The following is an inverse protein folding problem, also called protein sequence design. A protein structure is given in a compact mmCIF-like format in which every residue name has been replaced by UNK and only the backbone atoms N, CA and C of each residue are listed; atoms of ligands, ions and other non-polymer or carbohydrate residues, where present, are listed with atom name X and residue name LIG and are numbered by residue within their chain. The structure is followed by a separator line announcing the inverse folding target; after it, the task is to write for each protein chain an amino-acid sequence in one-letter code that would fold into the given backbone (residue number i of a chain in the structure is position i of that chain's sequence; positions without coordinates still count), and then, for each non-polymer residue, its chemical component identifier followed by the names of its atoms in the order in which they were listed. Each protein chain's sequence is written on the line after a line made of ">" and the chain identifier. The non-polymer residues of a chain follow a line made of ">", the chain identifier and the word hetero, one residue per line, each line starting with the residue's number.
data_IF_632056815476
#
_entry.id   IF_632056815476
#
_cell.length_a   1.000
_cell.length_b   1.000
_cell.length_c   1.000
_cell.angle_alpha   90.00
_cell.angle_beta   90.00
_cell.angle_gamma   90.00
#
_symmetry.space_group_name_H-M   'P 1'
#
loop_
_entity.id
_entity.type
_entity.pdbx_description
1 polymer ?
#
# COMPACT_ATOMS: atom_id res chain seq x y z
N UNK A 1 1.65 18.38 1.18
CA UNK A 1 0.45 18.51 1.93
C UNK A 1 0.07 17.27 3.00
N UNK A 2 -0.42 17.51 4.30
CA UNK A 2 -0.26 16.65 4.69
C UNK A 2 -2.00 16.54 5.40
N UNK A 3 -2.38 15.95 4.63
CA UNK A 3 -3.73 15.48 4.54
C UNK A 3 -4.22 13.71 4.90
N UNK A 4 -4.42 13.86 6.67
CA UNK A 4 -4.35 12.59 7.72
C UNK A 4 -3.17 11.73 8.00
N UNK A 5 -1.85 11.74 6.82
CA UNK A 5 -0.90 10.81 6.54
C UNK A 5 0.44 11.44 5.70
N UNK A 6 1.37 11.31 6.19
CA UNK A 6 2.28 11.56 5.59
C UNK A 6 2.86 10.49 4.54
N UNK A 7 3.49 10.63 3.34
CA UNK A 7 3.60 9.68 2.13
C UNK A 7 4.51 8.43 3.06
N UNK A 8 5.24 8.68 3.96
CA UNK A 8 6.39 7.86 4.68
C UNK A 8 5.34 6.78 5.50
N UNK A 9 4.01 7.60 6.07
CA UNK A 9 3.34 6.79 6.91
C UNK A 9 2.02 6.27 6.15
N UNK A 10 1.66 6.70 4.80
CA UNK A 10 1.07 6.04 3.97
C UNK A 10 2.13 4.41 3.20
N UNK A 11 3.44 4.94 2.79
CA UNK A 11 4.21 3.52 2.60
C UNK A 11 4.35 2.64 3.58
N UNK A 12 4.43 3.13 4.91
CA UNK A 12 4.06 2.42 5.92
C UNK A 12 3.16 1.56 6.15
N UNK A 13 1.65 2.45 6.07
CA UNK A 13 0.71 0.77 6.30
C UNK A 13 0.58 0.16 4.63
N UNK A 14 0.69 0.61 3.44
CA UNK A 14 0.97 -0.19 2.45
C UNK A 14 1.83 -1.70 2.59
N UNK A 15 2.93 -1.44 3.28
CA UNK A 15 3.72 -2.77 3.64
C UNK A 15 2.72 -3.13 4.67
N UNK A 16 2.69 -2.81 5.99
CA UNK A 16 1.80 -2.80 6.79
C UNK A 16 0.48 -3.97 6.47
N UNK A 17 -0.70 -3.56 5.43
CA UNK A 17 -2.01 -4.21 4.56
C UNK A 17 -1.20 -5.04 3.86
N UNK A 18 0.20 -5.14 3.64
CA UNK A 18 0.48 -6.25 2.96
C UNK A 18 0.73 -7.15 4.10
N UNK A 19 1.31 -7.02 5.59
CA UNK A 19 1.49 -8.33 6.16
C UNK A 19 0.36 -8.81 7.02
N UNK A 20 -0.42 -7.61 7.19
CA UNK A 20 -1.84 -8.03 8.04
C UNK A 20 -2.91 -7.43 7.21
N UNK A 21 -4.21 -7.25 8.04
CA UNK A 21 -5.40 -6.44 7.35
C UNK A 21 -5.21 -4.88 8.57
N UNK A 22 -5.34 -3.55 7.33
CA UNK A 22 -5.24 -2.50 7.89
C UNK A 22 -7.04 -2.60 8.85
N UNK A 23 -6.78 -1.38 9.63
CA UNK A 23 -7.83 -1.44 10.31
C UNK A 23 -8.64 -0.60 9.28
N UNK A 24 -9.92 -0.47 10.33
CA UNK A 24 -11.00 0.17 8.76
C UNK A 24 -10.50 2.00 8.86
N UNK A 25 -10.69 2.75 9.79
CA UNK A 25 -9.75 3.94 10.05
C UNK A 25 -8.74 4.19 9.22
N UNK A 26 -7.42 3.19 8.93
CA UNK A 26 -6.37 3.74 8.75
C UNK A 26 -6.75 3.06 7.37
N UNK A 27 -7.28 2.12 6.77
CA UNK A 27 -7.51 1.87 5.14
C UNK A 27 -8.46 3.16 4.68
N UNK A 28 -9.31 3.46 5.57
CA UNK A 28 -10.09 4.76 4.85
C UNK A 28 -9.18 6.54 4.40
N UNK A 29 -8.27 6.48 5.42
CA UNK A 29 -7.41 7.43 5.16
C UNK A 29 -6.28 7.26 4.79
N UNK A 30 -5.53 6.01 4.34
CA UNK A 30 -4.73 5.69 2.94
C UNK A 30 -5.63 5.58 1.49
N UNK A 31 -6.84 4.97 1.62
CA UNK A 31 -7.37 5.26 0.43
C UNK A 31 -7.75 7.11 -0.05
N UNK A 32 -7.70 8.12 1.04
CA UNK A 32 -7.90 9.34 0.76
C UNK A 32 -6.84 9.91 0.46
N UNK A 33 -5.68 9.50 0.84
CA UNK A 33 -4.38 9.83 0.66
C UNK A 33 -3.82 9.37 -0.72
N UNK A 34 -4.16 8.10 -1.32
CA UNK A 34 -3.87 7.72 -2.35
C UNK A 34 -4.61 8.21 -3.51
N UNK A 35 -5.68 8.95 -3.08
CA UNK A 35 -6.56 9.62 -4.09
C UNK A 35 -5.53 11.22 -4.61
N UNK A 36 -5.31 11.77 -3.66
CA UNK A 36 -4.24 12.64 -3.58
C UNK A 36 -2.80 12.88 -3.92
N UNK A 37 -2.10 11.99 -3.91
CA UNK A 37 -1.15 11.21 -3.98
C UNK A 37 -0.86 10.18 -5.20
N UNK A 38 -0.12 10.26 -6.07
CA UNK A 38 0.15 9.84 -7.80
C UNK A 38 1.09 9.19 -7.34
N UNK A 39 1.90 9.64 -6.64
CA UNK A 39 3.28 8.80 -6.15
C UNK A 39 3.06 7.68 -4.94
N UNK A 40 2.35 7.70 -3.87
CA UNK A 40 1.65 6.69 -3.31
C UNK A 40 0.76 5.73 -3.67
N UNK A 41 0.38 5.95 -5.28
CA UNK A 41 -0.62 5.23 -5.64
C UNK A 41 0.07 4.39 -6.28
N UNK A 42 1.50 4.91 -7.18
CA UNK A 42 2.28 4.08 -8.12
C UNK A 42 3.11 3.11 -7.26
N UNK A 43 3.38 3.62 -5.59
CA UNK A 43 4.16 2.41 -4.75
C UNK A 43 3.33 1.40 -4.42
N UNK A 44 1.88 1.17 -4.16
CA UNK A 44 1.20 0.50 -3.95
C UNK A 44 0.70 -0.28 -4.75
N UNK A 45 0.87 -0.07 -6.24
CA UNK A 45 0.80 -0.99 -7.53
C UNK A 45 2.27 -1.98 -7.49
N UNK A 46 3.43 -0.59 -7.35
CA UNK A 46 4.62 -2.10 -7.26
C UNK A 46 4.79 -2.98 -6.29
N UNK A 47 4.21 -2.32 -5.01
CA UNK A 47 4.17 -3.65 -4.39
C UNK A 47 3.23 -4.81 -4.26
N UNK A 48 2.32 -4.75 -4.75
CA UNK A 48 0.97 -5.58 -5.31
C UNK A 48 1.66 -6.33 -6.93
N UNK A 49 2.61 -5.71 -7.62
CA UNK A 49 3.28 -5.97 -8.33
C UNK A 49 4.41 -7.42 -8.52
N UNK A 50 5.12 -7.17 -7.41
CA UNK A 50 6.22 -7.48 -6.79
C UNK A 50 5.58 -9.31 -5.13
N UNK A 51 4.48 -8.89 -5.17
CA UNK A 51 3.72 -9.66 -4.38
C UNK A 51 3.31 -10.75 -4.98
N UNK A 52 2.44 -10.24 -6.38
CA UNK A 52 2.39 -11.22 -7.41
C UNK A 52 3.31 -12.05 -7.86
N UNK A 53 4.49 -11.55 -8.56
CA UNK A 53 5.67 -12.60 -8.97
C UNK A 53 5.97 -12.74 -7.81
N UNK A 54 6.25 -12.56 -6.32
CA UNK A 54 6.78 -13.78 -5.15
C UNK A 54 5.87 -14.92 -5.55
N UNK A 55 4.50 -14.45 -4.99
CA UNK A 55 3.40 -15.72 -5.83
C UNK A 55 3.44 -16.57 -6.68
N UNK A 56 3.49 -16.11 -7.79
CA UNK A 56 4.33 -17.07 -8.99
C UNK A 56 5.19 -17.53 -9.17
N UNK A 57 6.39 -17.02 -8.35
CA UNK A 57 7.33 -17.87 -8.04
C UNK A 57 7.43 -19.49 -7.33
N UNK A 58 6.46 -19.14 -6.30
CA UNK A 58 6.46 -20.21 -5.27
C UNK A 58 4.94 -21.17 -5.51
N UNK A 59 4.54 -20.61 -7.31
CA UNK A 59 3.62 -21.81 -7.62
C UNK A 59 4.64 -22.82 -9.00
N UNK A 60 5.76 -22.17 -8.85
CA UNK A 60 6.49 -22.97 -10.08
C UNK A 60 7.67 -23.85 -9.50
N UNK A 61 8.15 -23.97 -8.41
CA UNK A 61 8.47 -25.03 -7.68
C UNK A 61 7.62 -26.00 -7.07
#
# INVERSE_FOLDING_TARGET
>A
MKLGYSCRQAARLLCEKQDRALGLGERLALRIHLGLCGNCRNFDRQLGLMRAAVRMQRQRD
#
